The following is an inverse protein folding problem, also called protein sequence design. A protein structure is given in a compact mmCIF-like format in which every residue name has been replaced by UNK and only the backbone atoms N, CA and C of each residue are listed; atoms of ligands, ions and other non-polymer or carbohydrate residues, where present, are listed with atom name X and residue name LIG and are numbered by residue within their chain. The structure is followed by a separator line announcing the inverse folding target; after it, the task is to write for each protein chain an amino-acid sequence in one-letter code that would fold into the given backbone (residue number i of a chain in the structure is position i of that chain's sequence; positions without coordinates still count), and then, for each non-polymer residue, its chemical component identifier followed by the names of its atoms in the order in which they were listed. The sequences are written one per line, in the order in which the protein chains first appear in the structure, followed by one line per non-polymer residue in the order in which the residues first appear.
data_IF_780422975776
#
_entry.id   IF_780422975776
#
_cell.length_a   1.000
_cell.length_b   1.000
_cell.length_c   1.000
_cell.angle_alpha   90.00
_cell.angle_beta   90.00
_cell.angle_gamma   90.00
#
_symmetry.space_group_name_H-M   'P 1'
#
loop_
_entity.id
_entity.type
_entity.pdbx_description
1 polymer ?
#
# COMPACT_ATOMS: atom_id res chain seq x y z
N UNK A 1 6.77 -7.66 -8.10
CA UNK A 1 5.17 -8.11 -8.42
C UNK A 1 4.23 -8.44 -7.42
N UNK A 2 4.96 -9.49 -6.30
CA UNK A 2 4.03 -10.24 -5.44
C UNK A 2 3.92 -9.14 -4.03
N UNK A 3 4.97 -8.56 -3.60
CA UNK A 3 5.27 -7.03 -2.69
C UNK A 3 3.82 -6.73 -2.16
N UNK A 4 2.72 -6.22 -2.64
CA UNK A 4 1.73 -6.15 -2.31
C UNK A 4 0.90 -7.25 -1.36
N UNK A 5 1.11 -8.16 -1.83
CA UNK A 5 0.17 -9.57 -1.17
C UNK A 5 1.31 -10.20 -0.11
N UNK A 6 2.59 -9.87 0.19
CA UNK A 6 3.05 -10.13 1.17
C UNK A 6 3.09 -8.72 1.94
N UNK A 7 2.85 -8.17 1.58
CA UNK A 7 2.39 -6.59 2.60
C UNK A 7 1.31 -7.32 3.42
N UNK A 8 0.18 -7.45 2.55
CA UNK A 8 -1.06 -8.05 3.23
C UNK A 8 -1.31 -9.12 4.34
N UNK A 9 0.17 -9.92 3.56
CA UNK A 9 0.04 -11.47 4.42
C UNK A 9 0.52 -11.44 5.92
N UNK A 10 1.84 -10.23 5.59
CA UNK A 10 2.61 -9.73 6.63
C UNK A 10 1.33 -8.88 8.00
N UNK A 11 0.90 -7.93 7.14
CA UNK A 11 -0.28 -7.34 7.70
C UNK A 11 -1.05 -8.27 8.89
N UNK A 12 -1.74 -9.26 8.26
CA UNK A 12 -2.83 -10.03 8.67
C UNK A 12 -1.83 -11.01 9.75
N UNK A 13 -0.55 -11.61 9.42
CA UNK A 13 0.02 -12.57 10.27
C UNK A 13 0.39 -11.94 11.27
N UNK A 14 0.93 -10.43 11.45
CA UNK A 14 0.87 -9.60 12.63
C UNK A 14 -0.11 -9.41 13.19
N UNK A 15 -1.16 -9.47 12.53
CA UNK A 15 -2.03 -9.10 13.19
C UNK A 15 -2.54 -10.12 14.13
N UNK A 16 -2.63 -11.44 13.80
CA UNK A 16 -3.25 -12.48 14.30
C UNK A 16 -2.03 -12.99 15.70
N UNK A 17 -0.49 -12.98 15.55
CA UNK A 17 0.45 -12.88 16.05
C UNK A 17 0.69 -12.14 17.41
N UNK A 18 -0.06 -10.52 17.15
CA UNK A 18 0.50 -9.79 18.21
C UNK A 18 0.05 -10.21 19.33
N UNK A 19 -1.24 -10.57 19.86
CA UNK A 19 -1.40 -10.95 21.16
C UNK A 19 -0.83 -12.00 22.08
N UNK A 20 0.43 -12.80 21.37
CA UNK A 20 1.42 -13.84 21.13
C UNK A 20 2.65 -13.79 21.46
N UNK A 21 3.33 -12.64 21.08
CA UNK A 21 4.85 -11.77 20.95
C UNK A 21 4.73 -10.94 20.53
N UNK A 22 5.14 -10.02 21.65
CA UNK A 22 5.55 -8.34 21.77
C UNK A 22 6.22 -8.14 20.19
N UNK A 23 7.24 -8.96 19.77
CA UNK A 23 7.68 -8.68 18.28
C UNK A 23 6.95 -8.12 17.37
N UNK A 24 5.73 -9.05 17.13
CA UNK A 24 4.42 -9.00 16.17
C UNK A 24 3.96 -8.07 16.53
N UNK A 25 3.58 -7.79 17.42
CA UNK A 25 2.83 -6.55 17.99
C UNK A 25 3.39 -5.11 18.15
N UNK A 26 4.62 -5.04 17.95
CA UNK A 26 5.32 -3.80 17.35
C UNK A 26 5.87 -3.74 16.06
N UNK A 27 6.03 -4.60 15.29
CA UNK A 27 5.62 -4.88 14.00
C UNK A 27 4.36 -4.68 13.20
N UNK A 28 3.35 -5.20 13.83
CA UNK A 28 1.89 -4.49 13.15
C UNK A 28 1.64 -2.91 13.80
N UNK A 29 1.91 -2.46 14.83
CA UNK A 29 2.11 -1.17 15.04
C UNK A 29 2.91 -0.30 14.26
N UNK A 30 3.90 -0.39 13.86
CA UNK A 30 4.57 -0.17 12.94
C UNK A 30 4.53 0.09 11.37
N UNK A 31 3.31 -1.39 10.74
CA UNK A 31 3.04 -1.39 9.93
C UNK A 31 1.37 -0.15 9.73
N UNK A 32 0.86 -0.37 10.80
CA UNK A 32 -0.17 0.32 11.23
C UNK A 32 -0.52 1.89 11.26
N UNK A 33 0.83 2.54 11.57
CA UNK A 33 0.92 3.80 11.82
C UNK A 33 2.24 4.39 10.33
N UNK A 34 2.62 3.68 10.03
CA UNK A 34 3.07 3.78 8.45
C UNK A 34 2.46 4.09 6.99
N UNK A 35 0.93 3.02 7.28
CA UNK A 35 -0.10 2.97 6.63
C UNK A 35 -0.74 4.49 7.04
N UNK A 36 -1.01 4.65 8.17
CA UNK A 36 -1.79 6.07 8.59
C UNK A 36 -0.97 7.47 8.20
N UNK A 37 0.28 7.00 8.31
CA UNK A 37 1.06 8.17 7.60
C UNK A 37 0.58 8.20 6.11
N UNK A 38 1.08 7.28 5.67
CA UNK A 38 0.80 7.34 4.18
C UNK A 38 -0.79 7.67 3.62
N UNK A 39 -1.71 7.53 4.16
CA UNK A 39 -3.05 7.89 4.04
C UNK A 39 -3.53 9.44 4.31
N UNK A 40 -2.62 9.48 5.61
CA UNK A 40 -2.89 11.41 6.02
C UNK A 40 -1.89 12.10 4.93
N UNK A 41 -1.11 11.77 4.43
CA UNK A 41 -0.46 12.33 3.03
C UNK A 41 -1.37 12.42 1.90
N UNK A 42 -2.01 11.34 1.74
CA UNK A 42 -2.69 11.21 0.43
C UNK A 42 -3.88 12.24 0.92
N UNK A 43 -4.23 12.78 2.02
CA UNK A 43 -5.65 12.77 1.87
C UNK A 43 -5.72 14.62 2.63
N UNK A 44 -4.43 14.39 3.04
CA UNK A 44 -4.28 16.11 3.90
C UNK A 44 -3.00 16.76 3.04
N UNK A 45 -3.08 17.99 2.36
CA UNK A 45 -2.56 18.92 1.23
C UNK A 45 -1.43 19.41 2.29
N UNK A 46 -1.45 19.73 3.93
CA UNK A 46 -0.40 20.23 4.97
C UNK A 46 0.67 18.71 5.25
N UNK A 47 0.13 17.95 5.52
CA UNK A 47 0.89 16.70 5.24
C UNK A 47 1.80 16.16 3.99
N UNK A 48 1.18 16.31 2.90
CA UNK A 48 1.39 16.12 1.64
C UNK A 48 3.27 16.79 1.57
N UNK A 49 3.01 17.69 1.90
CA UNK A 49 4.48 18.80 1.92
C UNK A 49 5.77 18.27 2.60
N UNK A 50 5.66 17.04 3.29
CA UNK A 50 6.54 16.41 4.42
C UNK A 50 7.32 15.27 3.11
N UNK A 51 8.54 15.66 3.15
CA UNK A 51 9.28 14.60 2.02
C UNK A 51 8.79 13.06 2.44
N UNK A 52 8.91 12.51 3.56
CA UNK A 52 9.54 11.43 4.45
C UNK A 52 8.01 10.63 3.89
N UNK A 53 6.91 11.84 4.25
CA UNK A 53 5.19 11.49 3.96
C UNK A 53 4.63 10.87 2.30
N UNK A 54 5.48 11.43 1.49
CA UNK A 54 5.56 11.61 0.36
C UNK A 54 5.77 10.21 -0.07
N UNK A 55 7.15 9.90 0.41
CA UNK A 55 7.84 8.77 -0.10
C UNK A 55 6.63 7.78 0.31
N UNK A 56 6.21 7.62 1.73
CA UNK A 56 5.60 6.49 2.44
C UNK A 56 3.94 6.45 1.98
N UNK A 57 3.80 7.68 0.97
CA UNK A 57 2.54 7.84 0.65
C UNK A 57 2.80 7.50 -1.20
N UNK A 58 3.88 7.49 -1.79
CA UNK A 58 4.38 6.98 -2.74
C UNK A 58 4.51 5.41 -3.06
N UNK A 59 4.95 4.68 -2.04
CA UNK A 59 5.34 3.32 -2.10
C UNK A 59 3.90 2.88 -1.01
N UNK A 60 3.10 3.02 -0.71
CA UNK A 60 1.98 2.60 -0.79
C UNK A 60 1.03 2.60 -1.95
N UNK A 61 0.98 4.05 -2.94
CA UNK A 61 -0.07 3.90 -3.87
C UNK A 61 0.36 3.10 -5.02
N UNK A 62 1.94 3.23 -5.21
CA UNK A 62 2.50 1.96 -5.84
C UNK A 62 2.29 0.65 -5.98
N UNK A 63 2.32 0.15 -4.59
CA UNK A 63 2.12 -0.98 -4.36
C UNK A 63 -0.21 -1.56 -4.64
N UNK A 64 -0.62 -0.69 -4.48
CA UNK A 64 -2.19 -0.34 -4.80
C UNK A 64 -1.94 -0.45 -6.09
N UNK A 65 -1.26 0.25 -6.97
CA UNK A 65 -1.50 0.08 -8.22
C UNK A 65 -1.17 -0.97 -8.68
N UNK A 66 -0.78 -2.11 -8.17
CA UNK A 66 0.31 -3.08 -8.45
C UNK A 66 -1.37 -3.82 -8.26
N UNK A 67 -1.84 -3.82 -7.15
CA UNK A 67 -2.81 -4.78 -6.85
C UNK A 67 -4.11 -4.52 -7.87
N UNK A 68 -4.36 -3.47 -8.04
CA UNK A 68 -5.28 -2.82 -8.89
C UNK A 68 -4.96 -3.90 -10.52
N UNK A 69 -3.39 -3.89 -10.72
CA UNK A 69 -3.25 -4.12 -12.45
C UNK A 69 -3.77 -6.24 -11.75
N UNK A 70 -3.10 -6.34 -10.78
CA UNK A 70 -3.51 -7.71 -10.50
C UNK A 70 -4.95 -8.33 -10.36
N UNK A 71 -5.92 -7.53 -10.00
CA UNK A 71 -7.55 -7.18 -10.04
C UNK A 71 -8.40 -7.28 -11.56
N UNK A 72 -7.98 -6.33 -12.29
CA UNK A 72 -8.16 -5.83 -13.59
C UNK A 72 -7.87 -7.35 -14.60
N UNK A 73 -6.28 -7.66 -14.34
CA UNK A 73 -5.61 -9.09 -14.77
C UNK A 73 -6.70 -10.04 -14.81
N UNK A 74 -7.28 -10.27 -13.58
CA UNK A 74 -7.51 -11.62 -13.07
C UNK A 74 -9.45 -11.45 -13.51
N UNK A 75 -10.00 -9.98 -13.86
CA UNK A 75 -11.06 -9.99 -14.00
C UNK A 75 -11.19 -10.31 -15.94
N UNK A 76 -9.86 -9.84 -16.36
CA UNK A 76 -9.78 -10.14 -17.96
C UNK A 76 -9.99 -9.16 -19.00
N UNK A 77 -9.78 -7.80 -17.82
CA UNK A 77 -9.45 -7.29 -18.66
C UNK A 77 -8.03 -6.26 -19.40
N UNK A 78 -8.14 -7.09 -20.37
CA UNK A 78 -7.01 -7.09 -21.35
C UNK A 78 -7.11 -5.56 -21.71
N UNK A 79 -5.54 -4.94 -21.53
CA UNK A 79 -5.46 -2.94 -22.53
C UNK A 79 -4.93 -3.82 -23.92
N UNK A 80 -5.75 -4.20 -25.01
CA UNK A 80 -5.39 -4.60 -25.87
C UNK A 80 -4.74 -3.53 -27.25
N UNK A 81 -5.32 -2.34 -26.29
CA UNK A 81 -4.79 -0.91 -27.18
C UNK A 81 -4.31 0.25 -25.82
N UNK A 82 -2.87 0.17 -26.77
CA UNK A 82 -2.11 1.57 -26.31
C UNK A 82 -3.48 2.86 -26.60
N UNK A 83 -4.09 3.47 -25.63
CA UNK A 83 -4.63 4.45 -26.33
C UNK A 83 -3.71 6.14 -25.80
N UNK A 84 -3.61 6.73 -26.53
CA UNK A 84 -2.57 7.87 -26.34
C UNK A 84 -2.88 8.72 -25.38
N UNK A 85 -2.60 9.21 -24.59
CA UNK A 85 -2.95 10.37 -23.27
C UNK A 85 -3.23 11.60 -24.37
N UNK A 86 -4.57 12.38 -24.43
CA UNK A 86 -5.11 13.29 -25.35
C UNK A 86 -4.14 14.35 -23.87
N UNK A 87 -3.37 15.37 -24.94
CA UNK A 87 -2.26 16.47 -23.94
C UNK A 87 -3.45 17.53 -24.37
#
# INVERSE_FOLDING_TARGET
WLVPFALLLALVSNGLLMLHSRAYAVACLAQLVLYGVALGGLSVKRLSMAKPVKILAFFVLSNLAILNAWYRFATGERVLSWQPSER
#
